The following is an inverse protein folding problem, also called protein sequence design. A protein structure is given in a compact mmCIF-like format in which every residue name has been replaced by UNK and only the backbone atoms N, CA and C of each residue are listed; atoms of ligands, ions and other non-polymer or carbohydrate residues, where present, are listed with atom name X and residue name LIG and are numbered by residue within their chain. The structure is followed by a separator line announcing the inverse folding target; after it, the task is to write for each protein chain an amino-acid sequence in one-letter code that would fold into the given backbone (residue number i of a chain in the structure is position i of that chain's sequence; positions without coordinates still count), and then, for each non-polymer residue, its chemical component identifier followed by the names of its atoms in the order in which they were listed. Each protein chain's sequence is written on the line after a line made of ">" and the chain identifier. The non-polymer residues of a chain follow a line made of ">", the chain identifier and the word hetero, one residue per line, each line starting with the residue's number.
data_IF_329556214210
#
_entry.id   IF_329556214210
#
_cell.length_a   1.000
_cell.length_b   1.000
_cell.length_c   1.000
_cell.angle_alpha   90.00
_cell.angle_beta   90.00
_cell.angle_gamma   90.00
#
_symmetry.space_group_name_H-M   'P 1'
#
loop_
_entity.id
_entity.type
_entity.pdbx_description
1 polymer ?
#
# COMPACT_ATOMS: atom_id res chain seq x y z
N UNK A 1 -28.14 -6.83 -8.27
CA UNK A 1 -26.90 -6.22 -7.40
C UNK A 1 -26.44 -8.41 -7.43
N UNK A 2 -25.01 -8.04 -7.26
CA UNK A 2 -24.54 -9.28 -6.95
C UNK A 2 -24.41 -9.08 -4.90
N UNK A 3 -25.12 -10.26 -4.35
CA UNK A 3 -24.95 -9.67 -2.73
C UNK A 3 -24.01 -11.10 -2.28
N UNK A 4 -23.10 -10.19 -1.82
CA UNK A 4 -21.54 -10.84 -1.18
C UNK A 4 -21.09 -10.57 -0.56
N UNK A 5 -20.68 -10.64 1.19
CA UNK A 5 -19.40 -10.26 2.07
C UNK A 5 -18.25 -9.93 1.56
N UNK A 6 -17.83 -9.74 0.84
CA UNK A 6 -16.22 -9.36 0.68
C UNK A 6 -15.82 -8.28 1.46
N UNK A 7 -15.07 -8.31 2.08
CA UNK A 7 -14.25 -6.91 2.81
C UNK A 7 -13.50 -6.64 1.24
N UNK A 8 -13.84 -5.99 0.25
CA UNK A 8 -12.78 -4.97 -0.51
C UNK A 8 -11.93 -4.13 0.39
N UNK A 9 -10.88 -4.84 -0.25
CA UNK A 9 -9.83 -3.82 0.00
C UNK A 9 -9.36 -2.32 -1.17
N UNK A 10 -9.22 -1.24 -0.42
CA UNK A 10 -9.33 0.29 -1.25
C UNK A 10 -8.23 0.28 -1.62
N UNK A 11 -7.85 1.18 -2.87
CA UNK A 11 -8.66 1.81 -3.34
C UNK A 11 -9.04 0.28 -4.63
N UNK A 12 -10.22 0.49 -5.67
CA UNK A 12 -10.39 -0.53 -6.47
C UNK A 12 -10.33 0.35 -7.41
N UNK A 13 -9.51 -0.26 -8.99
CA UNK A 13 -8.91 0.43 -9.90
C UNK A 13 -9.78 -0.41 -11.05
N UNK A 14 -9.87 0.32 -11.94
CA UNK A 14 -11.05 0.43 -13.03
C UNK A 14 -10.23 0.86 -14.41
N UNK A 15 -10.17 0.05 -15.32
CA UNK A 15 -9.15 0.23 -16.51
C UNK A 15 -10.02 -0.01 -17.73
N UNK A 16 -10.05 -0.20 -18.64
CA UNK A 16 -10.66 -0.61 -19.92
C UNK A 16 -12.24 -1.43 -20.02
N UNK A 17 -12.71 -1.32 -18.74
CA UNK A 17 -14.16 -1.90 -18.83
C UNK A 17 -14.18 -2.95 -17.80
N UNK A 18 -12.69 -3.09 -17.10
CA UNK A 18 -12.43 -4.34 -16.27
C UNK A 18 -11.90 -3.64 -14.71
N UNK A 19 -12.35 -4.54 -13.64
CA UNK A 19 -12.27 -4.05 -12.69
C UNK A 19 -11.40 -5.48 -12.04
N UNK A 20 -10.01 -4.45 -11.38
CA UNK A 20 -9.31 -5.23 -10.59
C UNK A 20 -9.19 -4.89 -8.84
N UNK A 21 -9.94 -5.80 -7.79
CA UNK A 21 -9.91 -5.83 -6.56
C UNK A 21 -9.03 -6.53 -5.53
N UNK A 22 -9.34 -6.24 -5.08
CA UNK A 22 -8.03 -7.04 -3.45
C UNK A 22 -9.37 -7.29 -2.88
N UNK A 23 -9.67 -8.58 -1.80
CA UNK A 23 -10.37 -8.85 -0.64
C UNK A 23 -10.34 -9.98 0.45
N UNK A 24 -10.52 -9.80 1.62
CA UNK A 24 -9.99 -10.20 2.45
C UNK A 24 -11.25 -11.47 2.92
N UNK A 25 -11.55 -12.86 2.50
CA UNK A 25 -12.84 -13.22 2.54
C UNK A 25 -12.57 -14.96 3.07
N UNK A 26 -13.54 -15.59 3.11
CA UNK A 26 -13.17 -17.28 3.41
C UNK A 26 -13.30 -18.27 2.05
N UNK A 27 -12.71 -18.88 1.84
CA UNK A 27 -13.51 -19.71 0.17
C UNK A 27 -14.89 -20.10 0.01
N UNK A 28 -15.46 -20.07 0.97
CA UNK A 28 -16.94 -20.44 0.74
C UNK A 28 -17.51 -19.50 -0.11
N UNK A 29 -17.18 -18.20 0.65
CA UNK A 29 -17.71 -16.27 -0.17
C UNK A 29 -16.85 -16.16 -1.29
N UNK A 30 -15.48 -16.60 -1.70
CA UNK A 30 -15.50 -16.64 -2.78
C UNK A 30 -15.65 -17.32 -3.82
N UNK A 31 -16.11 -19.14 -3.80
CA UNK A 31 -16.64 -19.58 -4.61
C UNK A 31 -18.27 -19.29 -4.98
N UNK A 32 -19.21 -18.79 -3.91
CA UNK A 32 -20.02 -17.91 -3.97
C UNK A 32 -20.24 -16.74 -5.13
N UNK A 33 -19.31 -15.73 -4.99
CA UNK A 33 -19.05 -14.84 -5.74
C UNK A 33 -18.77 -15.18 -7.14
N UNK A 34 -17.79 -16.15 -7.38
CA UNK A 34 -17.76 -16.49 -9.09
C UNK A 34 -18.81 -17.21 -9.36
N UNK A 35 -19.47 -17.76 -8.75
CA UNK A 35 -20.44 -18.19 -9.18
C UNK A 35 -22.17 -17.45 -9.48
N UNK A 36 -22.14 -15.97 -8.74
CA UNK A 36 -22.79 -14.87 -9.08
C UNK A 36 -22.42 -14.11 -9.67
N UNK A 37 -21.41 -14.30 -10.42
CA UNK A 37 -20.92 -13.18 -11.16
C UNK A 37 -20.94 -14.24 -12.76
N UNK A 38 -20.67 -15.55 -12.82
CA UNK A 38 -21.37 -16.53 -13.97
C UNK A 38 -22.42 -16.21 -13.92
N UNK A 39 -23.34 -16.93 -13.51
CA UNK A 39 -25.05 -16.47 -13.56
C UNK A 39 -25.41 -15.21 -14.29
N UNK A 40 -24.46 -14.43 -13.96
CA UNK A 40 -24.82 -12.58 -14.80
C UNK A 40 -24.08 -13.11 -16.32
N UNK A 41 -22.91 -13.56 -16.68
CA UNK A 41 -22.25 -13.12 -17.53
C UNK A 41 -21.20 -12.29 -17.57
N UNK A 42 -21.00 -12.25 -16.40
CA UNK A 42 -19.50 -11.26 -15.85
C UNK A 42 -18.58 -12.55 -15.98
N UNK A 43 -17.55 -12.38 -17.06
CA UNK A 43 -15.99 -12.67 -16.82
C UNK A 43 -15.29 -12.06 -15.98
N UNK A 44 -14.83 -12.97 -14.81
CA UNK A 44 -14.15 -13.08 -13.80
C UNK A 44 -12.92 -14.29 -13.90
N UNK A 45 -12.46 -14.02 -13.51
CA UNK A 45 -10.85 -14.86 -12.96
C UNK A 45 -10.13 -14.16 -11.22
N UNK A 46 -9.51 -15.34 -10.70
CA UNK A 46 -8.91 -15.00 -9.69
C UNK A 46 -7.66 -14.67 -10.03
N UNK A 47 -6.81 -13.90 -9.69
CA UNK A 47 -5.25 -13.47 -10.02
C UNK A 47 -3.94 -14.32 -9.00
N UNK A 48 -4.64 -14.35 -7.66
CA UNK A 48 -3.62 -14.91 -6.60
C UNK A 48 -4.70 -14.98 -5.52
N UNK A 49 -4.38 -16.28 -4.63
CA UNK A 49 -4.93 -16.48 -3.68
C UNK A 49 -3.88 -16.49 -2.31
N UNK A 50 -3.69 -15.86 -1.81
CA UNK A 50 -2.77 -16.15 0.02
C UNK A 50 -3.32 -15.76 0.86
N UNK A 51 -2.88 -16.24 2.36
CA UNK A 51 -3.06 -15.23 3.14
C UNK A 51 -2.86 -13.87 3.09
N UNK A 52 -3.85 -12.90 4.39
CA UNK A 52 -3.74 -11.71 3.99
C UNK A 52 -2.78 -11.44 5.27
N UNK A 53 -1.66 -11.39 5.37
CA UNK A 53 -0.75 -10.62 5.97
C UNK A 53 -0.76 -9.15 5.13
N UNK A 54 -0.43 -8.56 5.81
CA UNK A 54 -0.38 -6.92 5.72
C UNK A 54 0.83 -7.35 5.87
N UNK A 55 1.76 -7.31 5.06
CA UNK A 55 3.30 -6.82 5.06
C UNK A 55 3.86 -5.65 4.78
N UNK A 56 4.11 -5.02 6.70
CA UNK A 56 4.56 -3.74 6.56
C UNK A 56 5.38 -3.35 5.66
N UNK A 57 4.91 -2.49 4.87
CA UNK A 57 5.69 -2.15 3.02
C UNK A 57 7.06 -1.13 3.87
N UNK A 58 6.87 -0.80 5.44
CA UNK A 58 8.03 -0.22 5.81
C UNK A 58 8.09 -1.04 6.93
N UNK A 59 9.72 -1.16 7.19
CA UNK A 59 10.19 -1.56 8.74
C UNK A 59 9.32 -0.71 10.02
N UNK A 60 9.37 -1.34 10.90
CA UNK A 60 9.09 -0.31 11.76
C UNK A 60 9.73 0.80 12.34
N UNK A 61 11.07 0.82 12.61
CA UNK A 61 11.98 1.83 12.39
C UNK A 61 11.45 2.96 11.29
N UNK A 62 11.93 2.22 9.67
CA UNK A 62 11.31 3.62 8.64
C UNK A 62 10.12 3.63 8.69
N UNK A 63 8.81 3.57 9.05
CA UNK A 63 8.28 3.58 10.02
C UNK A 63 7.78 5.05 10.61
N UNK A 64 8.89 4.99 11.61
CA UNK A 64 8.75 5.57 12.56
C UNK A 64 9.29 7.07 11.58
N UNK A 65 10.95 6.81 11.27
CA UNK A 65 11.19 8.04 11.02
C UNK A 65 10.45 8.55 9.60
N UNK A 66 9.77 8.02 9.23
CA UNK A 66 9.08 8.96 7.74
C UNK A 66 7.85 9.51 8.67
N UNK A 67 6.89 9.10 9.61
CA UNK A 67 6.41 9.60 10.45
C UNK A 67 6.69 10.86 11.31
N UNK A 68 7.77 10.50 11.88
CA UNK A 68 8.48 11.83 12.16
C UNK A 68 9.03 12.97 11.12
N UNK A 69 9.56 12.56 10.53
CA UNK A 69 10.10 13.44 9.16
C UNK A 69 8.71 14.51 8.52
N UNK A 70 7.54 13.97 8.53
CA UNK A 70 6.36 14.19 8.22
C UNK A 70 5.57 15.33 9.24
N UNK A 71 6.07 15.12 10.30
CA UNK A 71 5.27 16.01 11.52
C UNK A 71 6.28 17.13 11.94
N UNK A 72 7.77 17.07 11.54
CA UNK A 72 8.58 18.28 11.43
C UNK A 72 8.59 18.83 10.29
N UNK A 73 7.53 18.78 9.25
CA UNK A 73 7.86 18.96 8.29
C UNK A 73 8.93 19.06 7.70
N UNK A 74 9.51 18.32 7.33
CA UNK A 74 10.69 17.57 6.36
C UNK A 74 10.28 17.83 4.85
N UNK A 75 8.57 17.59 4.97
CA UNK A 75 8.08 17.78 3.78
C UNK A 75 7.40 18.02 3.16
N UNK A 76 7.37 19.53 3.98
CA UNK A 76 6.90 20.88 3.66
C UNK A 76 7.62 21.80 2.79
N UNK A 77 6.60 22.33 1.91
CA UNK A 77 7.05 23.47 0.98
C UNK A 77 6.87 24.65 1.38
N UNK A 78 7.68 26.04 2.23
CA UNK A 78 8.93 25.73 2.18
C UNK A 78 9.35 24.55 3.77
N UNK A 79 10.33 23.73 2.88
CA UNK A 79 10.79 22.59 4.38
C UNK A 79 11.02 23.42 5.72
N UNK A 80 9.94 22.55 6.95
CA UNK A 80 10.50 23.41 7.84
C UNK A 80 11.48 22.99 8.54
N UNK A 81 12.32 21.57 8.83
CA UNK A 81 13.37 20.80 9.22
C UNK A 81 14.33 20.75 8.12
N UNK A 82 15.84 20.68 8.09
CA UNK A 82 17.08 20.26 7.10
C UNK A 82 17.04 18.39 7.36
N UNK A 83 17.48 18.06 6.30
CA UNK A 83 18.00 16.74 6.55
C UNK A 83 19.12 16.64 7.71
N UNK A 84 20.08 17.41 8.01
CA UNK A 84 20.92 17.88 8.76
C UNK A 84 20.15 17.70 10.29
N UNK A 85 19.53 19.07 10.24
CA UNK A 85 18.54 19.05 11.51
C UNK A 85 17.86 18.12 12.13
N UNK A 86 17.44 17.07 11.16
CA UNK A 86 16.00 15.92 11.64
C UNK A 86 17.64 14.85 11.98
N UNK A 87 18.33 14.49 11.14
CA UNK A 87 19.29 13.62 11.41
C UNK A 87 20.01 13.65 13.55
N UNK A 88 20.17 15.41 13.36
CA UNK A 88 20.67 15.55 14.69
C UNK A 88 19.32 14.75 15.84
N UNK A 89 18.65 15.36 15.79
CA UNK A 89 17.34 15.08 16.57
C UNK A 89 17.09 13.53 16.56
N UNK A 90 17.35 12.82 15.54
CA UNK A 90 16.91 11.16 15.93
C UNK A 90 18.81 10.40 16.35
N UNK A 91 19.72 11.58 17.13
CA UNK A 91 20.79 11.00 17.01
C UNK A 91 21.82 9.93 16.19
N UNK A 92 21.86 10.43 14.75
CA UNK A 92 22.54 9.61 13.70
C UNK A 92 23.06 10.33 13.01
N UNK A 93 23.65 9.38 11.85
CA UNK A 93 24.80 10.05 11.07
C UNK A 93 23.59 10.76 9.80
N UNK A 94 24.12 12.17 9.07
CA UNK A 94 23.43 12.66 8.34
C UNK A 94 23.14 11.57 6.90
N UNK A 95 24.42 11.04 6.64
CA UNK A 95 24.59 9.95 5.69
C UNK A 95 23.58 8.85 6.50
N UNK A 96 23.90 8.44 7.07
CA UNK A 96 22.87 6.93 7.78
C UNK A 96 21.32 7.75 7.73
N UNK A 97 20.91 8.43 7.98
CA UNK A 97 19.69 9.25 7.72
C UNK A 97 18.99 9.18 6.06
N UNK A 98 20.42 9.72 5.43
CA UNK A 98 19.75 10.19 3.77
C UNK A 98 19.57 8.70 3.17
N UNK A 99 20.58 7.69 3.55
CA UNK A 99 20.09 6.02 3.20
C UNK A 99 18.99 5.79 3.39
N UNK A 100 18.62 5.80 4.93
CA UNK A 100 17.08 5.27 5.41
C UNK A 100 16.23 6.03 4.99
N UNK A 101 16.39 7.08 4.30
CA UNK A 101 15.07 8.04 3.21
C UNK A 101 14.89 7.37 1.99
N UNK A 102 16.24 7.67 1.37
CA UNK A 102 16.46 6.34 -0.09
C UNK A 102 15.61 5.23 -0.07
N UNK A 103 15.62 4.67 1.04
CA UNK A 103 15.32 2.70 1.38
C UNK A 103 14.01 3.08 1.30
N UNK A 104 13.06 3.87 2.06
CA UNK A 104 11.95 4.38 2.29
C UNK A 104 11.05 5.09 1.18
N UNK A 105 12.15 5.71 0.66
CA UNK A 105 11.11 6.14 -1.36
C UNK A 105 11.84 5.04 -2.07
N UNK A 106 12.09 4.60 -1.96
CA UNK A 106 12.24 3.16 -3.70
C UNK A 106 11.07 2.04 -2.73
N UNK A 107 10.86 1.84 -1.78
CA UNK A 107 10.00 1.00 -1.23
C UNK A 107 8.46 1.72 -1.14
N UNK A 108 8.42 3.11 -1.36
CA UNK A 108 6.62 3.41 -1.35
C UNK A 108 6.86 4.00 -2.38
N UNK A 109 7.60 4.37 -3.81
CA UNK A 109 8.13 4.39 -5.14
C UNK A 109 7.32 2.94 -5.73
N UNK A 110 8.35 2.25 -5.58
CA UNK A 110 7.96 0.41 -6.08
C UNK A 110 6.54 -0.16 -5.63
N UNK A 111 5.94 0.19 -4.50
CA UNK A 111 4.54 0.21 -4.33
C UNK A 111 3.30 0.57 -5.23
N UNK A 112 3.57 2.22 -4.92
CA UNK A 112 2.46 2.67 -5.95
C UNK A 112 2.92 2.47 -7.45
N UNK A 113 4.11 2.14 -8.04
CA UNK A 113 4.03 1.87 -9.40
C UNK A 113 3.38 0.55 -9.70
N UNK A 114 3.76 -0.56 -8.65
CA UNK A 114 2.91 -1.90 -8.35
C UNK A 114 1.06 -1.68 -8.39
N UNK A 115 0.59 -1.03 -7.61
CA UNK A 115 -0.78 -0.22 -7.77
C UNK A 115 -1.15 0.12 -8.83
N UNK A 116 -0.44 0.72 -9.88
CA UNK A 116 -0.62 1.79 -10.91
C UNK A 116 -0.78 0.45 -12.02
N UNK A 117 -0.38 -0.65 -12.10
CA UNK A 117 0.40 -1.41 -13.79
C UNK A 117 -1.05 -2.61 -13.58
#
# INVERSE_FOLDING_TARGET
>A
MVKTELLIIYPILVKGGKIRMEAITDRFKVDHFMTQLEKKGIKAAIESIGYYYKSALLTSRQNEILNTASKNGYFDIPRRISLSEFAKTLHISKSALSETMRRIYKRLTESYLQSSS
#
